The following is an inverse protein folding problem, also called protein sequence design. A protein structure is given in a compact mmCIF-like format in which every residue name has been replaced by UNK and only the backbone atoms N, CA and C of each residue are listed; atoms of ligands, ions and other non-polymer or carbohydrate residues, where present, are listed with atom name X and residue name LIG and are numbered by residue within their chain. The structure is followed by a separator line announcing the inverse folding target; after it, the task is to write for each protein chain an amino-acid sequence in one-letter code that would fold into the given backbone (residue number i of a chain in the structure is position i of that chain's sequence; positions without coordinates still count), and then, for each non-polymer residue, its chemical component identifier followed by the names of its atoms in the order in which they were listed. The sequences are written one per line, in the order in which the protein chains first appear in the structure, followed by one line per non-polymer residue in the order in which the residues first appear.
data_IF_130228667890
#
_entry.id   IF_130228667890
#
_cell.length_a   1.000
_cell.length_b   1.000
_cell.length_c   1.000
_cell.angle_alpha   90.00
_cell.angle_beta   90.00
_cell.angle_gamma   90.00
#
_symmetry.space_group_name_H-M   'P 1'
#
loop_
_entity.id
_entity.type
_entity.pdbx_description
1 polymer ?
#
# COMPACT_ATOMS: atom_id res chain seq x y z
N UNK A 1 -16.56 10.38 18.82
CA UNK A 1 -15.62 9.49 17.94
C UNK A 1 -14.92 9.55 16.81
N UNK A 2 -13.92 9.49 16.63
CA UNK A 2 -12.87 9.94 15.71
C UNK A 2 -12.05 9.15 15.15
N UNK A 3 -12.55 8.15 14.46
CA UNK A 3 -12.03 7.09 13.64
C UNK A 3 -10.96 7.69 12.42
N UNK A 4 -10.40 8.77 12.48
CA UNK A 4 -9.23 9.29 11.41
C UNK A 4 -7.96 9.78 12.67
N UNK A 5 -8.54 9.35 14.50
CA UNK A 5 -7.27 9.39 15.16
C UNK A 5 -6.36 8.55 15.79
N UNK A 6 -7.63 7.01 15.61
CA UNK A 6 -7.29 5.93 16.15
C UNK A 6 -5.76 5.53 15.46
N UNK A 7 -5.05 4.73 16.32
CA UNK A 7 -3.78 3.91 15.69
C UNK A 7 -4.26 2.63 14.84
N UNK A 8 -3.83 2.43 13.27
CA UNK A 8 -4.35 1.40 12.88
C UNK A 8 -3.43 0.91 12.06
N UNK A 9 -3.95 -0.50 11.66
CA UNK A 9 -3.09 -1.38 10.75
C UNK A 9 -3.46 -2.43 10.40
N UNK A 10 -2.92 -2.91 9.54
CA UNK A 10 -3.46 -3.48 7.84
C UNK A 10 -3.05 -5.03 8.71
N UNK A 11 -3.41 -6.30 8.09
CA UNK A 11 -3.13 -7.91 8.22
C UNK A 11 -3.32 -8.42 7.38
N UNK A 12 -2.18 -9.64 7.11
CA UNK A 12 -2.85 -10.66 5.82
C UNK A 12 -2.40 -11.98 6.90
N UNK A 13 -3.08 -12.95 6.86
CA UNK A 13 -3.03 -14.46 7.51
C UNK A 13 -3.59 -15.60 6.69
N UNK A 14 -2.76 -16.29 6.81
CA UNK A 14 -2.74 -17.62 6.29
C UNK A 14 -3.54 -18.79 7.30
N UNK A 15 -4.55 -19.21 7.02
CA UNK A 15 -4.81 -20.02 7.52
C UNK A 15 -5.05 -21.67 7.51
N UNK A 16 -4.04 -22.52 7.93
CA UNK A 16 -3.93 -23.67 7.35
C UNK A 16 -5.05 -24.50 6.99
N UNK A 17 -5.91 -24.52 8.27
CA UNK A 17 -7.36 -25.29 8.49
C UNK A 17 -7.85 -25.09 7.65
N UNK A 18 -8.38 -23.71 7.19
CA UNK A 18 -9.45 -23.63 5.91
C UNK A 18 -8.83 -23.33 4.83
N UNK A 19 -7.31 -23.44 4.63
CA UNK A 19 -7.26 -22.83 3.46
C UNK A 19 -7.58 -21.74 2.66
N UNK A 20 -7.18 -20.74 3.40
CA UNK A 20 -7.81 -19.38 2.95
C UNK A 20 -6.53 -18.49 3.46
N UNK A 21 -6.37 -17.52 2.42
CA UNK A 21 -6.11 -16.25 2.89
C UNK A 21 -6.37 -15.31 2.81
N UNK A 22 -6.75 -14.12 4.47
CA UNK A 22 -7.32 -13.25 4.78
C UNK A 22 -6.48 -11.84 4.67
N UNK A 23 -7.80 -10.71 4.30
CA UNK A 23 -6.69 -9.61 3.93
C UNK A 23 -7.63 -8.63 4.62
N UNK A 24 -6.72 -8.24 5.73
CA UNK A 24 -7.43 -6.82 6.05
C UNK A 24 -6.76 -5.48 5.95
N UNK A 25 -7.15 -4.19 5.80
CA UNK A 25 -6.08 -3.75 5.19
C UNK A 25 -5.82 -4.06 3.55
N UNK A 26 -4.71 -2.79 3.20
CA UNK A 26 -4.36 -2.75 2.10
C UNK A 26 -3.15 -3.86 1.61
N UNK A 27 -3.24 -5.14 2.67
CA UNK A 27 -1.86 -6.12 2.21
C UNK A 27 -1.92 -6.39 0.86
N UNK A 28 -1.03 -6.87 0.18
CA UNK A 28 -0.61 -8.37 -0.82
C UNK A 28 -0.24 -9.26 -0.11
N UNK A 29 -0.72 -10.36 -1.61
CA UNK A 29 0.27 -11.65 -1.57
C UNK A 29 0.21 -12.40 -2.77
N UNK A 30 1.18 -13.13 -3.01
CA UNK A 30 1.35 -14.13 -4.12
C UNK A 30 0.72 -15.40 -3.34
N UNK A 31 0.21 -16.37 -4.57
CA UNK A 31 -0.12 -17.67 -4.92
C UNK A 31 0.32 -18.32 -5.95
N UNK A 32 1.76 -18.78 -5.86
CA UNK A 32 2.20 -19.08 -7.05
C UNK A 32 2.70 -17.42 -8.00
N UNK A 33 2.56 -17.71 -9.13
CA UNK A 33 2.31 -15.99 -9.93
C UNK A 33 1.30 -15.68 -9.71
N UNK A 34 0.05 -15.67 -9.14
CA UNK A 34 -1.39 -15.08 -9.14
C UNK A 34 -1.05 -14.20 -7.94
N UNK A 35 -1.07 -12.83 -8.20
CA UNK A 35 -0.98 -11.76 -7.91
C UNK A 35 -2.37 -11.25 -6.84
N UNK A 36 -2.55 -10.94 -5.44
CA UNK A 36 -3.80 -9.95 -5.10
C UNK A 36 -3.51 -9.21 -4.45
N UNK A 37 -4.34 -8.17 -4.29
CA UNK A 37 -4.15 -6.81 -3.39
C UNK A 37 -5.57 -6.32 -2.56
N UNK A 38 -5.21 -5.77 -1.75
CA UNK A 38 -7.21 -5.14 -1.05
C UNK A 38 -6.45 -3.75 -0.51
N UNK A 39 -6.58 -2.82 -2.19
CA UNK A 39 -6.42 -1.11 -1.57
C UNK A 39 -7.71 -0.93 -1.47
N UNK A 40 -7.25 0.06 -0.64
CA UNK A 40 -8.56 1.39 -0.23
C UNK A 40 -9.51 1.55 -1.48
N UNK A 41 -10.44 1.90 -1.88
CA UNK A 41 -11.64 2.60 -2.87
C UNK A 41 -10.81 3.59 -3.58
N UNK A 42 -10.42 4.02 -2.77
CA UNK A 42 -10.10 6.07 -3.24
C UNK A 42 -8.50 6.15 -3.40
N UNK A 43 -7.58 5.32 -3.10
CA UNK A 43 -6.30 5.24 -3.02
C UNK A 43 -5.47 5.40 -4.07
N UNK A 44 -5.69 4.79 -5.39
CA UNK A 44 -5.61 4.77 -6.56
C UNK A 44 -5.67 6.64 -7.02
N UNK A 45 -7.02 6.95 -6.88
CA UNK A 45 -7.70 8.28 -7.32
C UNK A 45 -6.39 9.13 -6.33
N UNK A 46 -6.26 9.37 -4.87
CA UNK A 46 -5.54 9.92 -4.28
C UNK A 46 -4.35 9.98 -4.68
N UNK A 47 -3.45 9.24 -5.24
CA UNK A 47 -2.25 8.76 -5.74
C UNK A 47 -2.10 9.20 -6.83
N UNK A 48 -3.10 9.10 -7.99
CA UNK A 48 -3.63 10.31 -9.40
C UNK A 48 -3.61 11.80 -9.04
N UNK A 49 -4.18 12.12 -7.78
CA UNK A 49 -4.20 13.66 -7.81
C UNK A 49 -2.96 14.06 -7.01
N UNK A 50 -2.49 13.29 -6.45
CA UNK A 50 -0.82 13.68 -5.70
C UNK A 50 0.08 14.19 -7.16
N UNK A 51 0.06 12.87 -7.66
CA UNK A 51 0.63 13.06 -9.07
C UNK A 51 0.43 14.08 -9.91
N UNK A 52 -0.56 14.34 -10.43
CA UNK A 52 -1.27 15.62 -10.99
C UNK A 52 -0.35 16.78 -10.48
N UNK A 53 -0.38 16.85 -8.93
CA UNK A 53 -0.75 18.41 -8.61
C UNK A 53 1.21 17.98 -8.28
N UNK A 54 2.29 17.55 -8.27
CA UNK A 54 3.55 17.41 -8.17
C UNK A 54 3.81 17.88 -9.50
N UNK A 55 3.27 17.13 -10.93
CA UNK A 55 3.33 17.89 -12.04
C UNK A 55 3.25 19.42 -12.07
N UNK A 56 2.14 19.78 -11.55
CA UNK A 56 1.39 20.76 -12.06
C UNK A 56 2.76 21.77 -11.32
N UNK A 57 3.05 21.17 -10.02
CA UNK A 57 4.13 22.68 -9.77
C UNK A 57 5.44 22.31 -9.86
N UNK A 58 6.03 21.69 -10.44
CA UNK A 58 7.41 21.21 -10.87
C UNK A 58 7.10 22.23 -12.24
N UNK A 59 5.98 21.99 -13.62
CA UNK A 59 5.75 22.53 -14.38
C UNK A 59 5.62 24.20 -14.05
N UNK A 60 5.19 24.24 -13.37
CA UNK A 60 4.83 25.94 -13.04
C UNK A 60 6.22 26.58 -12.57
N UNK A 61 7.36 25.87 -12.01
CA UNK A 61 8.77 26.03 -11.47
C UNK A 61 8.14 26.45 -10.13
N UNK A 62 7.44 26.10 -9.87
CA UNK A 62 7.42 26.31 -7.84
C UNK A 62 7.96 25.24 -7.23
N UNK A 63 7.87 23.91 -7.48
CA UNK A 63 8.88 22.95 -6.88
C UNK A 63 9.91 22.42 -7.91
N UNK A 64 10.67 21.54 -7.34
CA UNK A 64 11.64 20.56 -8.02
C UNK A 64 11.13 19.24 -7.48
N UNK A 65 12.43 17.92 -7.59
CA UNK A 65 12.20 16.51 -7.16
C UNK A 65 13.03 16.88 -5.19
N UNK A 66 13.99 17.38 -5.62
CA UNK A 66 14.76 17.33 -4.23
C UNK A 66 13.82 18.59 -3.38
N UNK A 67 12.98 19.62 -3.53
CA UNK A 67 11.80 20.16 -2.69
C UNK A 67 10.54 19.50 -2.60
N UNK A 68 10.10 18.74 -2.94
CA UNK A 68 9.13 17.70 -2.77
C UNK A 68 9.78 16.66 -2.22
N UNK A 69 10.95 16.22 -2.12
CA UNK A 69 11.32 15.11 -1.34
C UNK A 69 11.64 15.60 0.28
N UNK A 70 11.95 16.64 0.16
CA UNK A 70 12.07 17.53 1.38
C UNK A 70 11.16 17.77 2.12
N UNK A 71 9.63 18.27 1.16
CA UNK A 71 8.60 18.50 2.02
C UNK A 71 7.51 18.19 0.80
N UNK A 72 6.70 17.13 0.82
CA UNK A 72 5.77 16.64 -0.16
C UNK A 72 4.22 18.16 -0.14
N UNK A 73 4.76 18.97 -0.87
CA UNK A 73 3.18 20.06 -0.94
C UNK A 73 2.38 19.49 -1.77
N UNK A 74 2.54 18.41 -2.77
CA UNK A 74 1.58 18.07 -3.49
C UNK A 74 1.17 16.61 -2.63
N UNK A 75 1.65 16.35 -1.31
CA UNK A 75 0.69 15.68 -0.60
C UNK A 75 -0.06 16.01 0.24
N UNK A 76 0.04 17.96 0.35
CA UNK A 76 -0.39 18.14 1.64
C UNK A 76 -2.06 18.89 0.59
N UNK A 77 -1.97 18.66 -0.65
CA UNK A 77 -3.33 19.20 -1.58
C UNK A 77 -4.30 18.17 -1.28
N UNK A 78 -3.85 16.82 -1.04
CA UNK A 78 -4.57 15.64 -0.30
C UNK A 78 -5.04 15.49 0.88
N UNK A 79 -4.28 15.78 1.66
CA UNK A 79 -4.27 15.82 3.31
C UNK A 79 -5.90 15.60 3.28
N UNK A 80 -6.54 16.62 3.18
CA UNK A 80 -8.55 16.61 3.47
C UNK A 80 -8.86 15.29 3.01
N UNK A 81 -8.66 14.96 1.63
CA UNK A 81 -9.19 13.97 1.53
C UNK A 81 -9.23 12.35 2.18
N UNK A 82 -8.03 11.97 2.11
CA UNK A 82 -6.97 11.37 3.06
C UNK A 82 -7.53 11.05 4.52
N UNK A 83 -7.61 12.51 5.35
CA UNK A 83 -8.58 12.12 6.29
C UNK A 83 -10.05 12.07 6.48
N UNK A 84 -11.03 12.19 5.01
CA UNK A 84 -12.21 11.96 5.21
C UNK A 84 -12.32 10.21 5.21
N UNK A 85 -11.64 9.98 3.74
CA UNK A 85 -11.10 8.61 3.82
C UNK A 85 -11.36 7.73 5.21
N UNK A 86 -10.05 8.06 6.15
CA UNK A 86 -9.64 7.93 7.50
C UNK A 86 -11.31 7.68 8.37
N UNK A 87 -12.15 8.58 8.06
CA UNK A 87 -13.21 8.51 9.07
C UNK A 87 -14.28 7.76 8.35
N UNK A 88 -13.94 6.97 7.38
CA UNK A 88 -14.84 5.73 6.75
C UNK A 88 -14.19 4.45 6.54
N UNK A 89 -13.20 4.39 7.44
CA UNK A 89 -12.55 2.92 7.97
C UNK A 89 -13.34 2.28 8.72
N UNK A 90 -13.23 0.78 8.43
CA UNK A 90 -14.71 0.08 9.08
C UNK A 90 -15.99 -0.08 8.79
N UNK A 91 -16.46 0.94 7.69
CA UNK A 91 -17.47 1.64 6.89
C UNK A 91 -17.07 1.07 5.07
N UNK A 92 -16.26 1.26 4.78
CA UNK A 92 -16.06 1.56 2.82
C UNK A 92 -14.44 0.22 2.93
N UNK A 93 -13.63 0.32 4.14
CA UNK A 93 -12.57 -0.70 4.11
C UNK A 93 -12.65 -1.55 4.94
N UNK A 94 -11.86 -2.42 5.13
CA UNK A 94 -11.32 -2.76 6.67
C UNK A 94 -10.05 -2.72 7.03
N UNK A 95 -10.05 -2.36 8.13
CA UNK A 95 -8.81 -2.05 9.05
C UNK A 95 -8.78 -2.30 10.80
N UNK A 96 -7.72 -2.63 11.22
CA UNK A 96 -7.52 -2.99 12.31
C UNK A 96 -7.33 -1.58 13.38
N UNK A 97 -8.44 -1.74 14.07
CA UNK A 97 -8.29 -0.01 14.63
C UNK A 97 -9.19 -0.66 16.45
N UNK A 98 -8.55 -1.43 16.82
CA UNK A 98 -9.55 -1.80 17.91
C UNK A 98 -11.23 -1.84 18.55
N UNK A 99 -11.83 -1.66 17.11
CA UNK A 99 -13.01 -1.68 17.10
C UNK A 99 -13.38 -3.20 15.92
N UNK A 100 -14.53 -3.30 15.91
CA UNK A 100 -15.18 -4.57 14.70
C UNK A 100 -15.12 -4.52 13.86
N UNK A 101 -14.42 -5.36 13.38
CA UNK A 101 -14.38 -5.27 11.22
C UNK A 101 -14.99 -6.43 10.93
N UNK A 102 -16.08 -5.03 9.92
CA UNK A 102 -17.33 -5.86 9.30
C UNK A 102 -16.75 -7.02 8.83
N UNK A 103 -17.24 -8.52 8.61
CA UNK A 103 -16.52 -9.60 7.80
C UNK A 103 -16.68 -9.20 6.28
N UNK A 104 -17.77 -8.89 5.67
CA UNK A 104 -17.99 -8.23 4.35
C UNK A 104 -16.66 -7.52 3.69
N UNK A 105 -15.85 -6.92 4.91
CA UNK A 105 -14.82 -5.73 4.54
C UNK A 105 -13.47 -6.48 4.64
N UNK A 106 -13.93 -8.20 4.70
CA UNK A 106 -12.01 -8.76 4.50
C UNK A 106 -12.10 -9.27 3.36
N UNK A 107 -11.30 -9.35 2.70
CA UNK A 107 -10.92 -10.09 1.54
C UNK A 107 -10.65 -11.76 1.62
N UNK A 108 -11.43 -12.46 1.24
CA UNK A 108 -11.17 -14.13 1.52
C UNK A 108 -10.72 -14.56 0.39
N UNK A 109 -9.54 -15.50 -0.10
CA UNK A 109 -8.46 -15.95 -0.89
C UNK A 109 -8.78 -17.41 -0.58
N UNK A 110 -9.80 -18.41 -0.99
CA UNK A 110 -9.52 -19.89 -1.01
C UNK A 110 -8.04 -20.15 -1.88
N UNK A 111 -7.65 -21.07 -1.32
CA UNK A 111 -6.72 -22.06 -1.76
C UNK A 111 -6.97 -23.71 -1.83
N UNK A 112 -7.25 -24.54 -2.78
CA UNK A 112 -7.28 -25.60 -3.13
C UNK A 112 -6.01 -26.26 -2.66
N UNK A 113 -6.28 -27.73 -2.78
CA UNK A 113 -5.03 -28.73 -1.94
C UNK A 113 -4.18 -29.01 -2.93
N UNK A 114 -3.61 -28.53 -4.39
CA UNK A 114 -2.66 -28.21 -4.58
C UNK A 114 -1.00 -27.47 -3.70
N UNK A 115 -0.15 -28.21 -3.90
CA UNK A 115 1.27 -27.45 -3.19
C UNK A 115 1.33 -25.88 -3.42
N UNK A 116 1.19 -24.91 -3.16
CA UNK A 116 1.09 -23.75 -3.56
C UNK A 116 3.01 -23.13 -2.54
N UNK A 117 3.50 -22.23 -2.85
CA UNK A 117 4.45 -21.17 -2.47
C UNK A 117 3.60 -19.84 -2.30
N UNK A 118 3.35 -19.39 -1.10
CA UNK A 118 2.60 -18.05 -0.67
C UNK A 118 3.56 -16.96 -0.63
N UNK A 119 3.57 -15.80 -1.00
CA UNK A 119 4.25 -15.02 -0.24
C UNK A 119 3.01 -13.71 0.42
N UNK A 120 3.13 -13.88 1.45
CA UNK A 120 2.46 -12.54 2.15
C UNK A 120 3.33 -10.96 2.64
N UNK A 121 2.69 -10.22 2.08
CA UNK A 121 3.58 -8.86 2.30
C UNK A 121 2.35 -7.26 2.68
N UNK A 122 3.22 -6.81 3.15
CA UNK A 122 2.34 -5.41 2.78
C UNK A 122 2.20 -4.26 2.33
N UNK A 123 1.90 -3.36 1.68
CA UNK A 123 1.81 -2.31 0.96
C UNK A 123 3.10 -1.77 0.12
N UNK A 124 3.98 -2.10 1.45
CA UNK A 124 4.94 -1.22 1.21
C UNK A 124 5.83 -1.58 -0.03
N UNK A 125 5.60 -2.69 -0.62
CA UNK A 125 6.48 -3.67 -2.13
C UNK A 125 5.52 -2.68 -3.45
N UNK A 126 5.88 -1.48 -4.31
CA UNK A 126 5.01 -1.29 -5.23
C UNK A 126 5.07 -2.55 -6.37
N UNK A 127 6.07 -2.99 -6.70
CA UNK A 127 6.29 -4.55 -7.37
C UNK A 127 6.45 -5.65 -6.48
N UNK A 128 5.37 -6.66 -5.81
CA UNK A 128 5.99 -7.52 -5.00
C UNK A 128 6.54 -8.97 -6.09
N UNK A 129 7.05 -9.64 -5.50
CA UNK A 129 7.41 -10.58 -6.45
C UNK A 129 7.69 -11.62 -5.13
N UNK A 130 8.49 -13.32 -6.03
CA UNK A 130 8.18 -14.37 -5.59
C UNK A 130 8.95 -14.89 -4.58
N UNK A 131 10.38 -13.61 -4.68
CA UNK A 131 11.38 -13.73 -3.83
C UNK A 131 11.94 -12.40 -3.23
N UNK A 132 12.08 -12.90 -1.67
CA UNK A 132 12.26 -10.87 -1.32
C UNK A 132 13.41 -10.21 -1.95
N UNK A 133 14.64 -11.08 -2.51
CA UNK A 133 15.36 -10.23 -2.70
C UNK A 133 15.18 -9.38 -4.49
N UNK A 134 14.55 -9.68 -5.13
CA UNK A 134 13.51 -9.50 -6.07
C UNK A 134 12.99 -8.64 -5.96
N UNK A 135 11.94 -8.54 -5.02
CA UNK A 135 11.32 -7.36 -4.42
C UNK A 135 11.79 -6.13 -4.03
N UNK A 136 12.70 -6.72 -3.25
CA UNK A 136 13.68 -5.16 -2.35
C UNK A 136 14.36 -4.91 -4.01
N UNK A 137 14.54 -5.69 -4.96
CA UNK A 137 15.29 -5.37 -6.04
C UNK A 137 14.34 -4.03 -6.65
N UNK A 138 13.23 -4.40 -6.84
CA UNK A 138 12.12 -4.11 -7.77
C UNK A 138 11.68 -2.56 -6.85
N UNK A 139 11.91 -2.24 -5.72
CA UNK A 139 11.76 -1.13 -4.65
C UNK A 139 12.80 -0.46 -4.62
N UNK A 140 14.37 -1.07 -4.98
CA UNK A 140 15.04 -0.08 -5.19
C UNK A 140 15.44 0.72 -6.41
N UNK A 141 15.24 -0.18 -7.67
CA UNK A 141 14.41 0.26 -8.95
C UNK A 141 13.70 1.11 -8.91
N UNK A 142 12.58 1.26 -8.58
CA UNK A 142 11.54 2.40 -8.46
C UNK A 142 11.90 3.50 -7.58
N UNK A 143 12.50 3.27 -6.68
CA UNK A 143 13.13 4.61 -5.95
C UNK A 143 14.35 5.37 -6.74
N UNK A 144 15.02 4.89 -7.59
CA UNK A 144 16.08 5.40 -8.81
C UNK A 144 15.25 5.63 -9.90
N UNK A 145 14.42 5.23 -10.56
CA UNK A 145 13.99 5.70 -11.59
C UNK A 145 12.52 6.98 -11.12
N UNK A 146 11.97 6.93 -10.05
CA UNK A 146 11.38 7.86 -9.88
C UNK A 146 10.36 8.04 -7.72
N UNK A 147 11.63 8.79 -7.50
CA UNK A 147 11.36 8.61 -5.78
C UNK A 147 10.33 9.24 -5.27
N UNK A 148 9.57 10.20 -6.35
CA UNK A 148 8.44 10.91 -5.72
C UNK A 148 7.08 9.65 -6.00
N UNK A 149 7.24 8.38 -6.92
CA UNK A 149 6.31 7.91 -7.03
C UNK A 149 4.97 8.45 -7.47
N UNK A 150 5.26 8.98 -8.43
CA UNK A 150 3.97 9.84 -9.53
C UNK A 150 4.40 9.63 -10.74
N UNK A 151 5.21 8.46 -11.76
CA UNK A 151 5.27 7.76 -12.90
C UNK A 151 4.79 6.36 -12.91
N UNK A 152 5.34 5.96 -13.10
CA UNK A 152 4.77 4.44 -13.57
C UNK A 152 3.86 3.98 -12.45
N UNK A 153 4.17 4.01 -11.39
CA UNK A 153 3.68 3.88 -10.43
C UNK A 153 3.57 4.63 -9.08
N UNK A 154 2.22 5.02 -8.91
CA UNK A 154 1.86 6.14 -8.18
C UNK A 154 1.21 5.79 -6.86
N UNK A 155 2.06 6.66 -5.66
CA UNK A 155 1.53 6.23 -4.21
C UNK A 155 1.12 7.85 -3.97
N UNK A 156 0.37 8.06 -2.63
CA UNK A 156 -0.14 9.18 -2.15
C UNK A 156 1.24 9.96 -1.33
N UNK A 157 2.34 8.71 -1.32
CA UNK A 157 3.73 9.72 -0.42
C UNK A 157 4.82 9.02 -1.60
N UNK A 158 5.79 10.15 -1.00
CA UNK A 158 7.77 9.92 -1.89
C UNK A 158 7.91 9.00 -1.26
N UNK A 159 9.22 8.37 -1.91
CA UNK A 159 10.22 7.96 -0.90
C UNK A 159 10.78 9.24 -0.01
N UNK A 160 11.18 8.93 1.54
CA UNK A 160 11.61 9.60 2.34
C UNK A 160 13.27 9.69 2.19
N UNK A 161 14.23 10.95 1.85
CA UNK A 161 15.50 10.89 1.69
C UNK A 161 16.65 9.85 2.25
N UNK A 162 15.98 9.87 3.62
CA UNK A 162 16.93 8.97 4.34
C UNK A 162 16.40 7.63 4.59
N UNK A 163 15.32 7.13 4.27
CA UNK A 163 14.66 6.00 4.22
C UNK A 163 14.96 4.88 2.54
N UNK A 164 15.00 3.83 2.80
CA UNK A 164 14.87 3.17 1.38
C UNK A 164 13.96 2.94 1.19
N UNK A 165 12.81 2.98 1.84
CA UNK A 165 11.17 2.65 1.18
C UNK A 165 10.42 4.15 1.35
N UNK A 166 9.28 4.11 0.93
CA UNK A 166 7.92 5.02 1.04
C UNK A 166 6.72 4.57 2.04
N UNK A 167 6.97 3.51 2.25
CA UNK A 167 6.26 2.97 3.44
C UNK A 167 6.97 1.92 4.25
N UNK A 168 6.24 1.43 5.53
CA UNK A 168 6.55 0.17 6.02
C UNK A 168 6.60 -0.94 5.28
N UNK A 169 7.09 -1.99 5.35
CA UNK A 169 7.24 -3.59 4.70
C UNK A 169 7.65 -4.45 5.53
N UNK A 170 7.00 -5.45 5.46
CA UNK A 170 6.96 -6.50 5.54
C UNK A 170 6.92 -7.86 4.50
N UNK A 171 7.79 -8.83 4.60
CA UNK A 171 7.36 -10.03 3.66
C UNK A 171 7.47 -11.57 4.24
N UNK A 172 7.03 -12.38 3.94
CA UNK A 172 7.11 -13.85 4.51
C UNK A 172 6.79 -14.76 3.49
N UNK A 173 7.72 -15.94 2.97
CA UNK A 173 7.11 -16.54 1.87
C UNK A 173 7.33 -17.72 2.55
N UNK A 174 6.49 -18.95 2.33
CA UNK A 174 6.36 -20.28 2.74
C UNK A 174 5.62 -20.97 1.62
N UNK A 175 5.72 -22.61 1.85
CA UNK A 175 4.76 -23.65 1.18
C UNK A 175 3.87 -23.90 1.85
N UNK A 176 2.88 -24.34 1.23
CA UNK A 176 1.93 -24.94 1.85
C UNK A 176 1.50 -26.61 1.05
#
# INVERSE_FOLDING_TARGET
NHPEERLTASCIVYSRLRREIWMIGDCQCLVGDNYFDNPKPTEQLMAERRAAEAHRLMAEGKETIESLLVHDSARDAIIPQLIEEMQNQNKTYSVIDGFTIPRQKVRVIPLDFSPWTIVLASDGYPFLRSTLEESEKALAAQREEDPLNIGKFKATKAFHPQKNSFDDRSYIRFMV
#
